data_IF_137941815399
#
_entry.id   IF_137941815399
#
_cell.length_a   1.000
_cell.length_b   1.000
_cell.length_c   1.000
_cell.angle_alpha   90.00
_cell.angle_beta   90.00
_cell.angle_gamma   90.00
#
_symmetry.space_group_name_H-M   'P 1'
#
loop_
_entity.id
_entity.type
_entity.pdbx_description
1 polymer ?
#
# COMPACT_ATOMS: atom_id res chain seq x y z
N UNK A 1 14.72 -27.84 -11.06
CA UNK A 1 13.73 -28.02 -10.63
C UNK A 1 13.45 -29.85 -10.69
N UNK A 2 12.85 -30.42 -9.48
CA UNK A 2 12.66 -31.56 -9.43
C UNK A 2 11.33 -31.87 -8.27
N UNK A 3 10.74 -32.94 -8.71
CA UNK A 3 9.27 -33.06 -7.18
C UNK A 3 10.15 -34.36 -6.78
N UNK A 4 10.04 -34.37 -5.06
CA UNK A 4 10.77 -34.88 -4.52
C UNK A 4 9.41 -35.41 -2.87
N UNK A 5 9.24 -36.08 -2.77
CA UNK A 5 7.96 -35.99 -2.11
C UNK A 5 7.09 -35.65 -2.18
N UNK A 6 6.72 -35.80 -3.19
CA UNK A 6 5.49 -34.24 -3.78
C UNK A 6 5.92 -32.99 -3.26
N UNK A 7 6.72 -32.79 -3.05
CA UNK A 7 6.80 -31.69 -2.95
C UNK A 7 7.99 -30.93 -4.29
N UNK A 8 7.98 -29.90 -4.65
CA UNK A 8 8.78 -29.17 -5.84
C UNK A 8 10.34 -28.74 -5.18
N UNK A 9 11.38 -29.10 -5.52
CA UNK A 9 12.59 -28.68 -4.72
C UNK A 9 13.73 -28.07 -6.23
N UNK A 10 14.45 -27.46 -5.81
CA UNK A 10 15.56 -26.82 -6.77
C UNK A 10 16.54 -27.36 -6.22
N UNK A 11 18.09 -27.22 -7.04
CA UNK A 11 19.12 -27.23 -6.76
C UNK A 11 19.93 -26.06 -5.98
N UNK A 12 20.32 -26.12 -5.47
CA UNK A 12 21.06 -26.09 -4.10
C UNK A 12 21.43 -24.30 -4.50
N UNK A 13 22.31 -24.90 -5.57
CA UNK A 13 23.25 -23.51 -6.37
C UNK A 13 22.25 -22.08 -6.88
N UNK A 14 20.69 -22.87 -6.75
CA UNK A 14 19.76 -21.37 -7.24
C UNK A 14 19.11 -20.50 -6.00
N UNK A 15 20.08 -21.00 -4.96
CA UNK A 15 19.19 -20.20 -3.27
C UNK A 15 19.03 -18.85 -3.72
N UNK A 16 20.42 -18.42 -4.14
CA UNK A 16 20.50 -16.87 -4.41
C UNK A 16 19.70 -16.21 -5.63
N UNK A 17 19.00 -17.49 -6.51
CA UNK A 17 18.02 -16.83 -7.76
C UNK A 17 16.93 -16.85 -6.59
N UNK A 18 16.77 -17.61 -6.01
CA UNK A 18 15.01 -17.45 -5.81
C UNK A 18 15.30 -16.22 -4.40
N UNK A 19 15.98 -16.61 -3.86
CA UNK A 19 15.89 -15.15 -2.76
C UNK A 19 15.56 -13.72 -3.98
N UNK A 20 16.78 -13.34 -5.25
CA UNK A 20 16.37 -12.56 -5.99
C UNK A 20 15.04 -12.14 -5.76
N UNK A 21 13.92 -13.36 -6.39
CA UNK A 21 12.78 -13.50 -7.12
C UNK A 21 11.86 -12.84 -6.00
N UNK A 22 12.14 -12.81 -4.57
CA UNK A 22 11.48 -12.17 -3.27
C UNK A 22 11.76 -10.91 -3.59
N UNK A 23 13.45 -10.42 -3.14
CA UNK A 23 13.74 -8.91 -3.24
C UNK A 23 13.37 -8.13 -4.32
N UNK A 24 13.06 -9.06 -5.48
CA UNK A 24 12.52 -8.22 -7.02
C UNK A 24 11.06 -7.81 -6.40
N UNK A 25 10.21 -8.58 -6.37
CA UNK A 25 8.64 -8.39 -5.91
C UNK A 25 8.71 -7.22 -4.75
N UNK A 26 9.12 -7.35 -3.97
CA UNK A 26 8.95 -6.57 -2.97
C UNK A 26 10.16 -5.01 -3.79
N UNK A 27 10.71 -4.75 -4.30
CA UNK A 27 11.39 -3.62 -4.85
C UNK A 27 10.31 -2.93 -5.82
N UNK A 28 9.59 -3.94 -6.68
CA UNK A 28 8.11 -3.75 -7.31
C UNK A 28 7.23 -3.25 -6.81
N UNK A 29 7.13 -3.87 -5.48
CA UNK A 29 5.98 -3.18 -4.70
C UNK A 29 6.16 -1.99 -3.94
N UNK A 30 7.48 -1.83 -3.74
CA UNK A 30 7.99 0.09 -2.85
C UNK A 30 8.02 0.37 -4.49
N UNK A 31 7.93 0.52 -5.46
CA UNK A 31 8.94 1.25 -6.46
C UNK A 31 7.20 1.34 -7.19
N UNK A 32 6.71 0.46 -7.77
CA UNK A 32 5.74 0.52 -8.92
C UNK A 32 4.36 0.64 -8.16
N UNK A 33 4.09 -0.44 -8.04
CA UNK A 33 2.84 -0.93 -7.31
C UNK A 33 1.97 -0.03 -6.10
N UNK A 34 2.84 -0.12 -5.12
CA UNK A 34 2.31 0.55 -4.23
C UNK A 34 2.90 2.53 -4.42
N UNK A 35 3.69 2.93 -5.09
CA UNK A 35 3.94 4.19 -5.78
C UNK A 35 3.15 5.07 -5.19
N UNK A 36 3.52 6.04 -4.56
CA UNK A 36 2.61 7.39 -4.08
C UNK A 36 1.47 8.05 -4.54
N UNK A 37 1.53 8.60 -5.82
CA UNK A 37 0.86 8.90 -7.10
C UNK A 37 -0.35 7.91 -7.09
N UNK A 38 0.07 6.80 -7.69
CA UNK A 38 -0.62 5.72 -7.93
C UNK A 38 -1.77 5.29 -6.86
N UNK A 39 -1.37 5.26 -5.41
CA UNK A 39 -2.14 4.92 -3.95
C UNK A 39 -2.77 6.31 -4.37
N UNK A 40 -2.71 7.62 -4.87
CA UNK A 40 -3.50 8.50 -4.93
C UNK A 40 -4.59 8.38 -5.56
N UNK A 41 -4.17 7.87 -6.66
CA UNK A 41 -5.65 7.80 -7.68
C UNK A 41 -6.39 6.42 -7.22
N UNK A 42 -5.54 5.34 -6.90
CA UNK A 42 -6.67 4.30 -6.04
C UNK A 42 -7.80 4.95 -5.27
N UNK A 43 -7.16 5.63 -3.97
CA UNK A 43 -7.66 6.18 -3.29
C UNK A 43 -8.75 7.24 -3.83
N UNK A 44 -8.79 7.69 -4.94
CA UNK A 44 -9.71 8.88 -5.64
C UNK A 44 -10.77 7.65 -6.21
N UNK A 45 -10.52 6.61 -7.10
CA UNK A 45 -11.28 5.55 -7.63
C UNK A 45 -11.97 5.06 -6.48
N UNK A 46 -11.47 4.22 -5.76
CA UNK A 46 -12.39 3.94 -4.11
C UNK A 46 -13.55 4.85 -4.06
N UNK A 47 -13.55 6.20 -3.70
CA UNK A 47 -14.19 7.42 -3.08
C UNK A 47 -14.95 7.27 -4.42
N UNK A 48 -14.83 7.20 -5.52
CA UNK A 48 -15.37 7.46 -7.06
C UNK A 48 -16.72 6.38 -6.55
N UNK A 49 -15.99 4.94 -6.55
CA UNK A 49 -17.02 3.82 -6.60
C UNK A 49 -17.71 3.44 -5.55
N UNK A 50 -17.44 4.01 -4.38
CA UNK A 50 -18.09 4.27 -3.00
C UNK A 50 -19.60 5.30 -3.20
N UNK A 51 -19.18 6.28 -3.77
CA UNK A 51 -20.26 7.15 -4.06
C UNK A 51 -21.11 6.74 -5.25
N UNK A 52 -20.40 5.68 -6.39
CA UNK A 52 -21.25 5.22 -7.27
C UNK A 52 -22.56 4.22 -7.01
N UNK A 53 -21.91 3.15 -5.81
CA UNK A 53 -22.53 1.83 -5.46
C UNK A 53 -24.23 2.29 -4.86
N UNK A 54 -24.53 3.50 -4.19
CA UNK A 54 -25.82 3.43 -3.58
C UNK A 54 -27.14 3.56 -5.55
N UNK A 55 -26.76 3.47 -6.28
CA UNK A 55 -26.97 3.70 -7.38
C UNK A 55 -26.52 2.53 -8.62
N UNK A 56 -25.50 2.21 -8.72
CA UNK A 56 -24.63 1.37 -9.31
C UNK A 56 -25.18 -0.47 -8.94
N UNK A 57 -25.07 -0.20 -7.63
CA UNK A 57 -25.12 -1.57 -6.57
C UNK A 57 -23.83 -2.49 -7.28
N UNK A 58 -22.81 -1.77 -6.91
CA UNK A 58 -21.60 -2.35 -7.51
C UNK A 58 -20.89 -3.64 -6.57
N UNK A 59 -21.32 -3.09 -4.72
CA UNK A 59 -20.74 -4.39 -4.23
C UNK A 59 -21.32 -5.97 -4.22
N UNK A 60 -23.11 -5.16 -4.89
CA UNK A 60 -24.08 -6.86 -4.90
C UNK A 60 -23.73 -7.63 -6.00
N UNK A 61 -23.16 -6.93 -7.00
CA UNK A 61 -22.72 -7.33 -8.37
C UNK A 61 -22.04 -8.35 -8.20
N UNK A 62 -20.93 -8.49 -7.11
CA UNK A 62 -20.18 -9.45 -6.80
C UNK A 62 -20.10 -10.86 -6.33
N UNK A 63 -21.58 -10.85 -5.97
CA UNK A 63 -22.87 -12.14 -5.48
C UNK A 63 -23.11 -12.82 -6.43
N UNK A 64 -23.06 -12.52 -7.22
CA UNK A 64 -23.91 -13.17 -8.30
C UNK A 64 -22.40 -13.50 -9.74
N UNK A 65 -22.26 -14.46 -9.89
CA UNK A 65 -21.00 -15.00 -11.55
C UNK A 65 -21.52 -14.31 -12.58
N UNK A 66 -23.16 -14.11 -12.39
CA UNK A 66 -23.80 -13.65 -13.76
C UNK A 66 -24.04 -12.05 -13.61
N UNK A 67 -23.47 -11.06 -12.92
CA UNK A 67 -23.26 -9.64 -13.03
C UNK A 67 -21.95 -9.61 -12.71
N UNK A 68 -21.39 -10.54 -11.67
CA UNK A 68 -19.87 -9.99 -11.34
C UNK A 68 -19.07 -10.15 -12.71
N UNK A 69 -18.98 -10.87 -13.67
CA UNK A 69 -18.48 -11.20 -15.30
C UNK A 69 -18.52 -9.56 -16.02
N UNK A 70 -19.45 -8.77 -15.57
CA UNK A 70 -19.84 -7.17 -16.36
C UNK A 70 -19.50 -6.54 -15.44
N UNK A 71 -18.55 -6.58 -14.38
CA UNK A 71 -17.58 -5.64 -13.78
C UNK A 71 -16.34 -5.48 -14.37
N UNK A 72 -15.77 -4.41 -15.51
CA UNK A 72 -14.77 -4.42 -15.64
C UNK A 72 -14.45 -2.66 -15.41
N UNK A 73 -13.16 -2.20 -16.34
CA UNK A 73 -13.01 -1.01 -15.95
C UNK A 73 -13.88 0.50 -16.74
N UNK A 74 -14.84 -0.67 -17.79
CA UNK A 74 -15.92 0.08 -18.31
C UNK A 74 -17.23 1.00 -17.20
N UNK A 75 -17.24 0.42 -16.32
CA UNK A 75 -17.62 1.38 -14.86
C UNK A 75 -17.04 2.51 -14.63
N UNK A 76 -15.97 3.10 -14.87
CA UNK A 76 -15.32 4.27 -14.80
C UNK A 76 -16.47 5.03 -16.20
N UNK A 77 -16.35 4.55 -17.79
CA UNK A 77 -17.11 5.28 -18.51
C UNK A 77 -19.03 5.66 -17.83
N UNK A 78 -19.07 4.11 -17.82
CA UNK A 78 -20.68 4.15 -17.25
C UNK A 78 -20.72 5.14 -16.51
N UNK A 79 -20.41 5.74 -15.46
CA UNK A 79 -20.43 6.34 -14.38
C UNK A 79 -20.34 8.08 -14.81
N UNK A 80 -18.79 8.42 -16.01
CA UNK A 80 -18.62 9.67 -16.43
C UNK A 80 -20.17 9.51 -17.38
N UNK A 81 -20.65 8.66 -18.45
CA UNK A 81 -21.25 8.68 -19.20
C UNK A 81 -23.15 9.25 -18.51
N UNK A 82 -23.60 8.48 -17.21
CA UNK A 82 -25.04 8.19 -17.33
C UNK A 82 -25.33 9.80 -16.78
N UNK A 83 -26.47 10.40 -16.73
CA UNK A 83 -27.27 11.10 -17.01
C UNK A 83 -28.08 11.58 -15.24
N UNK A 84 -27.58 10.91 -14.76
CA UNK A 84 -28.28 10.41 -12.90
C UNK A 84 -27.39 11.64 -12.54
N UNK A 85 -28.42 12.16 -11.42
CA UNK A 85 -28.02 13.30 -10.86
C UNK A 85 -27.28 12.93 -9.35
N UNK A 86 -27.40 11.56 -9.03
CA UNK A 86 -27.13 10.60 -8.29
C UNK A 86 -26.13 10.28 -8.46
N UNK A 87 -24.93 10.64 -9.03
CA UNK A 87 -23.85 10.01 -9.30
C UNK A 87 -22.69 10.98 -10.13
N UNK A 88 -23.29 12.16 -9.54
CA UNK A 88 -22.69 13.95 -9.72
C UNK A 88 -21.25 13.80 -9.26
N UNK A 89 -21.52 13.20 -7.80
CA UNK A 89 -19.98 13.36 -6.79
C UNK A 89 -18.91 12.50 -7.44
N UNK A 90 -19.59 11.39 -7.30
CA UNK A 90 -18.54 10.46 -8.42
C UNK A 90 -18.07 10.57 -9.47
N UNK A 91 -18.64 10.93 -10.35
CA UNK A 91 -18.38 11.95 -11.36
C UNK A 91 -17.20 12.73 -11.58
N UNK A 92 -17.70 13.96 -10.63
CA UNK A 92 -16.82 14.59 -10.44
C UNK A 92 -15.32 15.01 -9.40
N UNK A 93 -15.29 13.63 -8.87
CA UNK A 93 -13.81 12.70 -8.42
C UNK A 93 -13.48 11.88 -9.59
N UNK A 94 -13.76 11.46 -10.68
CA UNK A 94 -13.00 10.63 -11.92
C UNK A 94 -12.88 12.23 -13.01
N UNK A 95 -13.32 13.16 -13.40
CA UNK A 95 -13.09 14.03 -13.62
C UNK A 95 -11.63 14.97 -13.38
N UNK A 96 -11.36 14.99 -11.79
CA UNK A 96 -10.47 15.06 -10.97
C UNK A 96 -9.13 14.18 -11.55
N UNK A 97 -9.16 13.32 -11.56
CA UNK A 97 -8.56 12.34 -12.11
C UNK A 97 -7.66 12.69 -13.36
N UNK A 98 -8.94 12.21 -14.51
CA UNK A 98 -8.89 13.40 -15.64
C UNK A 98 -7.95 14.07 -15.55
N UNK A 99 -8.21 15.07 -14.93
CA UNK A 99 -7.77 16.41 -15.02
C UNK A 99 -6.06 16.44 -14.45
N UNK A 100 -6.04 15.05 -13.98
CA UNK A 100 -4.50 15.22 -12.88
C UNK A 100 -4.73 15.82 -11.71
N UNK A 101 -5.62 16.52 -11.13
CA UNK A 101 -6.23 16.87 -10.02
C UNK A 101 -6.63 16.28 -9.24
N UNK A 102 -5.41 15.57 -8.61
CA UNK A 102 -4.87 14.36 -7.50
C UNK A 102 -5.32 14.71 -5.96
N UNK A 103 -5.28 13.91 -4.99
CA UNK A 103 -4.72 13.59 -3.55
C UNK A 103 -3.48 14.11 -3.52
N UNK A 104 -3.37 15.27 -2.74
CA UNK A 104 -1.98 15.54 -2.46
C UNK A 104 -0.97 14.77 -1.52
N UNK A 105 -0.33 14.42 -1.87
CA UNK A 105 0.65 13.52 -1.12
C UNK A 105 1.33 14.26 -0.04
N UNK A 106 1.38 14.36 1.14
CA UNK A 106 2.13 15.20 2.10
C UNK A 106 3.01 14.25 2.89
N UNK A 107 2.45 13.43 3.22
CA UNK A 107 4.19 12.89 4.07
C UNK A 107 4.13 11.03 3.71
N UNK A 108 5.50 10.45 4.53
CA UNK A 108 5.51 8.93 4.56
C UNK A 108 6.11 8.82 5.83
N UNK A 109 6.07 7.70 6.63
CA UNK A 109 7.11 7.09 7.42
C UNK A 109 7.48 5.90 6.97
N UNK A 110 7.96 4.88 7.28
CA UNK A 110 8.26 3.36 7.33
C UNK A 110 8.41 3.14 9.16
N UNK A 111 7.15 2.24 9.56
CA UNK A 111 7.17 1.59 10.93
C UNK A 111 8.68 0.77 11.28
N UNK A 112 9.33 1.00 12.46
CA UNK A 112 10.07 0.78 12.98
C UNK A 112 10.20 -0.74 13.30
N UNK A 113 11.02 -1.49 12.76
CA UNK A 113 11.01 -2.74 12.79
C UNK A 113 10.40 -3.19 14.05
N UNK A 114 11.30 -2.91 15.17
CA UNK A 114 10.43 -3.56 16.94
C UNK A 114 9.12 -3.13 16.95
N UNK A 115 8.45 -2.30 16.44
CA UNK A 115 7.20 -2.13 16.33
C UNK A 115 6.16 -2.51 15.12
N UNK A 116 6.51 -3.16 14.57
CA UNK A 116 6.00 -3.86 13.22
C UNK A 116 5.08 -4.72 13.62
N UNK A 117 5.20 -5.34 14.33
CA UNK A 117 4.46 -6.79 15.39
C UNK A 117 3.36 -6.44 16.24
N UNK A 118 3.28 -5.37 16.67
CA UNK A 118 2.04 -4.21 17.48
C UNK A 118 1.22 -2.99 17.06
N UNK A 119 1.91 -2.84 15.56
CA UNK A 119 1.56 -2.01 14.47
C UNK A 119 0.01 -2.18 13.84
N UNK A 120 -0.82 -0.84 14.49
CA UNK A 120 -2.27 -1.29 14.20
C UNK A 120 -2.61 0.39 12.87
N UNK A 121 -3.38 -0.18 11.80
CA UNK A 121 -3.30 0.70 10.64
C UNK A 121 -3.76 2.02 11.20
N UNK A 122 -2.99 3.34 10.74
CA UNK A 122 -3.52 4.68 10.91
C UNK A 122 -4.67 5.23 10.05
N UNK A 123 -5.96 5.36 10.90
CA UNK A 123 -6.96 5.92 10.43
C UNK A 123 -7.05 7.46 9.90
N UNK A 124 -8.09 7.97 9.38
CA UNK A 124 -7.86 9.65 9.43
C UNK A 124 -8.01 10.14 10.68
N UNK A 125 -9.11 9.47 11.57
CA UNK A 125 -9.43 10.19 13.03
C UNK A 125 -7.94 10.23 13.60
N UNK A 126 -7.13 9.13 13.62
CA UNK A 126 -5.72 9.36 14.57
C UNK A 126 -4.65 10.53 14.31
N UNK A 127 -5.19 11.07 13.40
CA UNK A 127 -4.27 12.02 12.24
C UNK A 127 -5.06 13.35 12.81
N UNK A 128 -6.55 13.43 12.76
CA UNK A 128 -7.22 14.48 13.02
C UNK A 128 -7.34 15.12 14.77
N UNK A 129 -6.84 13.92 15.40
CA UNK A 129 -6.85 13.76 17.27
C UNK A 129 -5.64 14.74 17.26
N UNK A 130 -4.57 14.66 16.68
CA UNK A 130 -3.33 15.18 16.75
C UNK A 130 -2.81 16.50 15.67
N UNK A 131 -3.77 17.43 15.79
CA UNK A 131 -3.69 18.51 15.13
C UNK A 131 -3.76 19.71 16.28
N UNK A 132 -2.72 20.58 16.09
CA UNK A 132 -2.67 21.84 16.72
C UNK A 132 -3.38 22.83 16.79
N UNK A 133 -3.72 23.09 17.92
CA UNK A 133 -4.88 24.57 18.84
C UNK A 133 -4.65 25.39 17.71
N UNK A 134 -5.74 26.07 17.10
CA UNK A 134 -5.84 26.86 16.51
C UNK A 134 -5.45 27.82 14.67
N UNK A 135 -5.35 25.71 14.31
CA UNK A 135 -5.40 25.84 12.85
C UNK A 135 -6.84 25.85 12.10
N UNK A 136 -6.87 25.49 10.71
CA UNK A 136 -7.67 25.10 10.18
C UNK A 136 -8.74 23.63 10.76
N UNK A 137 -9.62 23.50 11.22
CA UNK A 137 -10.19 22.26 11.49
C UNK A 137 -10.30 21.54 10.50
N UNK A 138 -9.75 20.02 10.53
CA UNK A 138 -9.54 19.29 9.69
C UNK A 138 -11.05 18.09 10.22
N UNK A 139 -11.47 17.72 8.74
CA UNK A 139 -12.58 16.49 8.66
C UNK A 139 -11.96 15.32 8.35
N UNK A 140 -12.56 14.11 9.05
CA UNK A 140 -12.24 12.93 8.04
C UNK A 140 -12.28 12.92 6.89
N UNK A 141 -13.29 13.42 6.27
CA UNK A 141 -13.25 13.60 4.53
C UNK A 141 -12.33 14.42 4.10
N UNK A 142 -11.45 14.84 4.89
CA UNK A 142 -10.18 16.22 4.28
C UNK A 142 -8.70 15.10 4.16
N UNK A 143 -8.80 13.93 4.55
CA UNK A 143 -7.35 13.18 5.02
C UNK A 143 -7.98 11.71 4.27
N UNK A 144 -6.84 11.30 3.42
CA UNK A 144 -6.78 10.28 2.56
C UNK A 144 -5.61 9.20 3.47
N UNK A 145 -5.32 8.24 4.24
CA UNK A 145 -4.52 7.43 4.59
C UNK A 145 -4.10 5.80 3.63
N UNK A 146 -2.92 5.70 3.27
CA UNK A 146 -2.39 4.34 2.75
C UNK A 146 -1.83 3.75 3.53
N UNK A 147 -1.94 2.42 4.58
CA UNK A 147 -1.50 1.38 4.88
C UNK A 147 -0.60 0.18 4.66
N UNK A 148 0.67 0.59 4.01
CA UNK A 148 0.66 -0.37 3.14
C UNK A 148 1.92 -1.57 3.55
N UNK A 149 1.69 -3.05 3.06
CA UNK A 149 2.68 -4.02 4.15
C UNK A 149 3.46 -4.11 2.63
N UNK A 150 4.62 -4.19 2.66
CA UNK A 150 5.47 -5.00 2.11
C UNK A 150 6.33 -6.36 2.53
N UNK A 151 6.30 -7.38 2.19
CA UNK A 151 6.40 -8.71 2.90
C UNK A 151 7.66 -9.46 1.52
N UNK A 152 8.19 -10.68 1.73
CA UNK A 152 8.77 -11.54 1.03
C UNK A 152 7.69 -12.49 1.09
N UNK A 153 6.50 -12.54 0.99
CA UNK A 153 5.48 -13.37 0.55
C UNK A 153 5.16 -14.21 1.82
N UNK A 154 6.08 -14.39 2.99
CA UNK A 154 5.43 -15.11 4.06
C UNK A 154 5.44 -14.08 5.25
N UNK A 155 4.90 -13.08 5.20
CA UNK A 155 4.90 -12.14 6.81
C UNK A 155 5.69 -11.64 7.21
N UNK A 156 6.14 -12.35 8.11
CA UNK A 156 7.60 -11.92 9.12
C UNK A 156 8.81 -12.42 8.62
N UNK A 157 8.37 -13.69 8.24
CA UNK A 157 8.97 -15.24 7.86
C UNK A 157 10.02 -15.65 6.82
N UNK A 158 11.16 -15.91 6.92
CA UNK A 158 12.00 -16.19 5.84
C UNK A 158 11.25 -16.93 4.40
N UNK A 159 11.21 -16.84 3.27
CA UNK A 159 10.35 -17.63 2.35
C UNK A 159 11.40 -18.59 2.03
N UNK A 160 12.75 -18.42 2.11
CA UNK A 160 13.42 -19.53 1.77
C UNK A 160 13.28 -21.03 2.59
N UNK A 161 13.14 -20.68 4.20
CA UNK A 161 12.58 -21.71 5.14
C UNK A 161 11.51 -22.84 4.48
N UNK A 162 10.96 -22.28 3.63
CA UNK A 162 9.81 -22.75 3.00
C UNK A 162 9.79 -23.73 1.87
N UNK A 163 11.66 -23.31 1.39
CA UNK A 163 11.56 -24.03 0.32
C UNK A 163 12.96 -25.31 0.39
N UNK A 164 12.61 -26.54 -0.17
CA UNK A 164 13.06 -27.37 -0.07
C UNK A 164 14.09 -28.08 -1.11
N UNK A 165 15.74 -28.21 -1.08
CA UNK A 165 16.56 -28.01 -2.05
C UNK A 165 17.75 -29.56 -2.47
N UNK A 166 18.15 -29.62 -3.09
CA UNK A 166 18.86 -30.81 -3.41
C UNK A 166 20.31 -30.38 -4.11
N UNK A 167 21.25 -31.64 -3.73
CA UNK A 167 22.44 -30.92 -4.41
C UNK A 167 22.57 -31.30 -5.73
N UNK A 168 22.28 -31.83 -6.38
CA UNK A 168 22.50 -32.71 -7.78
C UNK A 168 21.08 -33.48 -8.18
N UNK A 169 21.62 -33.86 -9.63
CA UNK A 169 20.15 -33.75 -9.83
C UNK A 169 20.11 -35.75 -9.76
N UNK A 170 21.51 -36.26 -9.53
CA UNK A 170 21.52 -37.52 -8.87
C UNK A 170 21.39 -37.83 -7.48
N UNK A 171 21.15 -36.77 -6.49
CA UNK A 171 20.12 -37.00 -5.55
C UNK A 171 19.48 -37.00 -5.27
N UNK A 172 18.73 -37.91 -4.17
CA UNK A 172 17.25 -38.63 -3.68
C UNK A 172 17.10 -37.83 -2.20
N UNK A 173 18.26 -37.03 -1.87
CA UNK A 173 17.84 -35.90 -0.31
C UNK A 173 17.24 -34.60 -0.43
N UNK A 174 16.32 -34.17 -0.13
CA UNK A 174 15.80 -32.53 -0.14
C UNK A 174 16.27 -32.48 1.53
N UNK A 175 16.45 -30.99 1.45
CA UNK A 175 17.09 -30.01 2.58
C UNK A 175 16.61 -29.45 2.10
N UNK A 176 16.44 -28.11 3.65
CA UNK A 176 16.17 -26.61 3.50
C UNK A 176 17.78 -25.86 4.08
N UNK A 177 17.74 -24.90 3.25
CA UNK A 177 18.31 -23.78 3.71
C UNK A 177 18.36 -23.15 4.94
N UNK A 178 19.41 -22.86 5.84
CA UNK A 178 19.05 -21.94 6.71
C UNK A 178 19.60 -20.34 6.59
N UNK A 179 19.40 -19.35 7.17
CA UNK A 179 19.46 -17.83 6.39
C UNK A 179 21.08 -17.32 6.99
N UNK A 180 21.67 -18.34 8.23
CA UNK A 180 22.95 -17.97 8.55
C UNK A 180 23.75 -18.70 8.08
N UNK A 181 23.68 -19.76 6.99
CA UNK A 181 24.52 -19.72 6.04
C UNK A 181 24.24 -19.60 4.93
N UNK A 182 23.88 -18.53 4.68
CA UNK A 182 23.86 -17.31 3.38
C UNK A 182 24.52 -16.67 2.68
N UNK A 183 24.34 -15.57 3.57
CA UNK A 183 25.38 -14.05 4.04
C UNK A 183 24.63 -13.23 5.04
N UNK A 184 25.36 -12.72 5.82
CA UNK A 184 25.12 -11.33 6.18
C UNK A 184 25.11 -10.23 5.60
N UNK A 185 24.87 -10.30 4.29
CA UNK A 185 24.11 -9.02 3.57
C UNK A 185 22.76 -9.28 3.26
N UNK A 186 22.01 -10.59 3.28
CA UNK A 186 20.43 -10.47 3.62
C UNK A 186 19.63 -9.86 4.15
N UNK A 187 18.76 -9.69 4.33
CA UNK A 187 17.66 -8.59 5.26
C UNK A 187 17.56 -9.69 6.36
N UNK A 188 17.47 -9.02 6.96
CA UNK A 188 17.30 -9.40 8.56
C UNK A 188 15.73 -9.37 9.28
N UNK A 189 14.91 -8.64 8.36
CA UNK A 189 13.59 -8.13 8.24
C UNK A 189 12.68 -8.72 7.09
N UNK A 190 11.97 -9.69 6.87
CA UNK A 190 11.06 -9.51 5.97
C UNK A 190 9.63 -9.09 5.48
N UNK A 191 9.83 -8.27 6.34
CA UNK A 191 8.33 -7.43 6.16
C UNK A 191 8.66 -5.82 6.37
N UNK A 192 7.94 -5.21 5.75
CA UNK A 192 8.37 -3.14 5.97
C UNK A 192 6.39 -3.15 6.09
N UNK A 193 6.20 -2.12 6.82
CA UNK A 193 4.85 -1.18 6.89
C UNK A 193 5.44 0.01 6.83
N UNK A 194 4.19 0.99 6.21
CA UNK A 194 4.63 2.22 5.44
C UNK A 194 3.39 3.06 5.57
N UNK A 195 3.30 3.80 6.41
CA UNK A 195 2.33 4.57 6.21
C UNK A 195 2.06 6.12 5.11
N UNK A 196 1.59 6.18 4.64
CA UNK A 196 1.03 7.40 3.48
C UNK A 196 0.53 7.98 4.07
N UNK A 197 0.13 9.95 4.42
CA UNK A 197 -1.26 10.47 4.35
C UNK A 197 -1.15 11.55 3.45
N UNK A 198 -2.27 11.82 2.51
CA UNK A 198 -2.96 12.49 1.21
C UNK A 198 -3.85 13.44 1.87
N UNK A 199 -3.78 14.72 1.43
CA UNK A 199 -4.72 15.92 1.40
C UNK A 199 -5.78 15.75 0.39
N UNK A 200 -7.18 15.57 0.66
CA UNK A 200 -8.46 15.76 -0.38
C UNK A 200 -8.26 16.86 -1.40
N UNK A 201 -7.55 17.68 -0.36
CA UNK A 201 -8.08 19.32 -0.96
C UNK A 201 -6.65 19.92 -1.14
N UNK A 202 -5.44 20.67 -1.57
CA UNK A 202 -4.90 21.27 -1.90
C UNK A 202 -3.76 22.22 -0.77
N UNK A 203 -5.25 23.06 -0.31
CA UNK A 203 -5.20 23.86 0.75
C UNK A 203 -4.92 23.22 2.11
N UNK A 204 -5.10 21.67 2.31
CA UNK A 204 -5.04 21.41 3.77
C UNK A 204 -3.66 20.40 4.02
N UNK A 205 -2.70 20.84 2.73
CA UNK A 205 -1.66 19.85 3.26
C UNK A 205 -0.76 20.02 4.01
N UNK A 206 -0.34 21.35 4.43
CA UNK A 206 0.63 21.97 5.46
C UNK A 206 -0.51 21.51 6.75
N UNK A 207 -1.87 21.63 7.34
CA UNK A 207 -2.41 21.23 8.16
C UNK A 207 -2.19 19.74 8.91
N UNK A 208 -2.64 18.92 7.35
CA UNK A 208 -2.27 17.87 7.91
C UNK A 208 -1.29 16.44 7.88
N UNK A 209 -0.42 17.61 7.36
CA UNK A 209 1.69 17.39 7.31
C UNK A 209 2.19 17.99 9.01
N UNK A 210 1.60 18.65 9.06
CA UNK A 210 1.89 18.92 10.81
C UNK A 210 0.69 18.16 11.98
N UNK A 211 -0.23 18.01 11.82
CA UNK A 211 -0.55 16.62 12.41
C UNK A 211 -0.04 15.18 11.97
N UNK A 212 0.26 14.74 10.70
CA UNK A 212 0.76 13.41 10.66
C UNK A 212 2.24 13.80 11.52
N UNK A 213 3.03 14.74 11.52
CA UNK A 213 4.02 14.88 11.80
C UNK A 213 3.87 14.54 13.74
N UNK A 214 3.31 14.95 14.39
CA UNK A 214 2.57 14.84 15.62
C UNK A 214 2.54 13.88 15.89
N UNK A 215 1.85 13.33 15.17
CA UNK A 215 1.15 11.55 15.73
C UNK A 215 2.29 10.94 15.65
N UNK A 216 3.18 11.16 14.63
CA UNK A 216 4.78 10.77 14.66
C UNK A 216 5.58 10.47 16.28
N UNK A 217 5.22 12.06 17.00
CA UNK A 217 6.38 12.87 17.84
C UNK A 217 5.55 11.79 18.86
N UNK A 218 3.95 11.60 19.13
CA UNK A 218 3.42 11.07 19.44
C UNK A 218 3.45 9.44 20.48
N UNK A 219 3.62 8.98 18.66
CA UNK A 219 3.74 7.05 18.66
C UNK A 219 5.11 7.29 19.22
N UNK A 220 6.27 7.70 18.70
CA UNK A 220 7.70 7.32 18.51
C UNK A 220 8.71 7.78 19.44
N UNK A 221 8.38 9.03 19.57
CA UNK A 221 9.16 9.98 20.34
C UNK A 221 9.97 11.16 19.38
N UNK A 222 9.98 11.08 18.08
CA UNK A 222 10.84 11.44 16.81
C UNK A 222 9.96 11.63 15.65
N UNK A 223 10.30 12.58 15.14
CA UNK A 223 9.80 12.20 13.51
C UNK A 223 10.75 11.23 12.75
N UNK A 224 9.69 10.35 11.94
CA UNK A 224 10.06 8.90 11.31
C UNK A 224 10.01 9.03 9.85
N UNK A 225 9.49 10.41 9.21
CA UNK A 225 9.97 10.42 7.90
C UNK A 225 11.51 10.51 7.25
N UNK A 226 11.94 10.55 6.29
CA UNK A 226 13.06 10.49 5.80
C UNK A 226 12.63 12.30 4.75
N UNK A 227 11.96 12.25 4.08
CA UNK A 227 12.00 13.52 4.07
C UNK A 227 10.86 14.46 4.54
N UNK A 228 10.69 15.78 4.63
CA UNK A 228 9.87 16.76 5.14
C UNK A 228 8.84 16.85 3.96
N UNK A 229 8.25 17.44 4.25
CA UNK A 229 7.33 17.78 2.97
C UNK A 229 7.50 19.02 2.12
N UNK A 230 7.72 18.89 1.23
CA UNK A 230 8.41 19.86 -0.05
C UNK A 230 7.29 21.56 0.40
N UNK A 231 8.11 22.41 0.79
CA UNK A 231 7.60 22.88 0.77
C UNK A 231 6.56 23.93 -0.58
N UNK A 232 7.10 23.55 -2.10
CA UNK A 232 6.18 24.08 -3.17
C UNK A 232 4.77 23.03 -2.89
N UNK A 233 4.80 22.00 -1.97
CA UNK A 233 3.20 21.76 -1.97
C UNK A 233 2.65 21.97 -0.88
N UNK A 234 3.24 22.52 0.48
CA UNK A 234 2.41 23.39 1.30
C UNK A 234 1.90 24.65 0.99
N UNK A 235 2.67 25.38 -0.12
CA UNK A 235 2.22 26.69 -0.49
C UNK A 235 1.21 26.75 -1.68
N UNK A 236 0.59 25.38 -2.09
CA UNK A 236 -0.26 25.57 -3.65
C UNK A 236 -1.50 26.03 -2.79
N UNK A 237 -2.18 27.14 -2.71
CA UNK A 237 -3.18 28.04 -2.93
C UNK A 237 -4.04 27.35 -4.09
#
# INVERSE_FOLDING_TARGET
MRVMDNEICYPAKEYLTIHKLFATRADLHRTVYTHAKVKAVELMLVDALLKANDYLQISSCSLDPAEFWKLDDTLLKTIEIADSKKLQESRDIIRRIRRRDLYQFCNEYAVPKDKIEHFKDIAPQDIICCQAAGGVQLKEEDVAVSNVKIDLTRGRDNPIESINFFKDYDSDKKFSISDDRISCLLPTCYQDRIVRVYAKKPELVEAISEAFENLQLKMYGVKKQVHETPEKKKRRR
#
